data_IF_488895886425
#
_entry.id   IF_488895886425
#
_cell.length_a   1.000
_cell.length_b   1.000
_cell.length_c   1.000
_cell.angle_alpha   90.00
_cell.angle_beta   90.00
_cell.angle_gamma   90.00
#
_symmetry.space_group_name_H-M   'P 1'
#
loop_
_entity.id
_entity.type
_entity.pdbx_description
1 polymer ?
#
# COMPACT_ATOMS: atom_id res chain seq x y z
N UNK A 1 7.79 -35.72 27.83
CA UNK A 1 7.50 -35.80 26.34
C UNK A 1 6.85 -34.40 25.29
N UNK A 2 7.94 -33.87 24.64
CA UNK A 2 7.72 -32.50 23.34
C UNK A 2 6.66 -33.21 22.62
N UNK A 3 5.55 -32.49 22.64
CA UNK A 3 4.50 -32.82 21.07
C UNK A 3 5.25 -32.04 19.78
N UNK A 4 4.79 -32.65 19.07
CA UNK A 4 5.49 -32.54 17.86
C UNK A 4 4.02 -31.32 16.76
N UNK A 5 5.21 -29.89 16.65
CA UNK A 5 3.59 -29.32 16.21
C UNK A 5 3.70 -29.39 14.49
N UNK A 6 2.33 -29.59 14.23
CA UNK A 6 1.83 -29.28 12.60
C UNK A 6 1.50 -28.17 12.66
N UNK A 7 2.53 -27.56 11.56
CA UNK A 7 2.60 -25.70 11.22
C UNK A 7 2.39 -25.63 9.51
N UNK A 8 1.71 -24.37 9.17
CA UNK A 8 1.05 -24.06 8.25
C UNK A 8 2.39 -22.83 8.24
N UNK A 9 2.52 -22.38 6.46
CA UNK A 9 2.80 -21.13 6.73
C UNK A 9 2.15 -19.48 5.50
N UNK A 10 2.28 -18.58 6.23
CA UNK A 10 1.50 -17.50 5.62
C UNK A 10 2.74 -17.03 5.38
N UNK A 11 2.62 -16.66 3.98
CA UNK A 11 3.67 -15.54 3.19
C UNK A 11 2.55 -14.25 2.81
N UNK A 12 3.60 -12.96 3.32
CA UNK A 12 2.47 -11.98 3.15
C UNK A 12 3.81 -10.81 2.70
N UNK A 13 3.23 -9.72 2.30
CA UNK A 13 3.72 -8.13 2.37
C UNK A 13 3.55 -7.66 3.77
N UNK A 14 4.79 -7.50 4.53
CA UNK A 14 3.69 -6.50 5.76
C UNK A 14 4.71 -4.89 5.03
N UNK A 15 3.67 -3.59 5.83
CA UNK A 15 3.44 -2.63 5.62
C UNK A 15 4.64 -1.83 6.70
N UNK A 16 5.89 -2.43 6.63
CA UNK A 16 6.84 -1.44 7.46
C UNK A 16 7.01 -0.12 8.08
N UNK A 17 6.36 1.02 6.97
CA UNK A 17 6.75 2.42 7.49
C UNK A 17 5.42 2.80 6.51
N UNK A 18 4.93 4.01 7.15
CA UNK A 18 4.16 5.22 5.77
C UNK A 18 4.11 6.00 6.74
N UNK A 19 4.52 7.17 6.00
CA UNK A 19 4.78 8.52 6.53
C UNK A 19 4.51 9.56 5.09
N UNK A 20 3.96 10.82 5.12
CA UNK A 20 4.21 11.94 4.72
C UNK A 20 4.59 12.74 4.72
N UNK A 21 5.78 13.20 4.41
CA UNK A 21 6.98 14.30 4.43
C UNK A 21 6.63 15.53 3.18
N UNK A 22 6.45 16.87 4.04
CA UNK A 22 6.69 18.05 2.81
C UNK A 22 7.94 18.42 3.02
N UNK A 23 8.55 18.30 1.54
CA UNK A 23 10.06 18.82 1.29
C UNK A 23 9.90 20.17 0.35
N UNK A 24 11.02 20.94 0.11
CA UNK A 24 11.10 21.95 -0.08
C UNK A 24 11.94 22.43 -1.33
N UNK A 25 12.27 22.57 -2.55
CA UNK A 25 13.35 22.33 -3.83
C UNK A 25 13.00 24.06 -3.88
N UNK A 26 14.70 24.85 -4.27
CA UNK A 26 14.23 26.00 -4.18
C UNK A 26 15.76 26.49 -5.25
N UNK A 27 15.37 27.71 -5.91
CA UNK A 27 16.54 28.12 -6.76
C UNK A 27 16.39 29.15 -7.43
N UNK A 28 17.77 30.27 -7.49
CA UNK A 28 17.79 30.99 -8.09
C UNK A 28 17.61 30.96 -10.06
N UNK A 29 16.32 31.33 -10.57
CA UNK A 29 16.61 31.31 -12.16
C UNK A 29 17.43 32.73 -12.45
N UNK A 30 18.11 32.33 -13.37
CA UNK A 30 18.83 33.21 -14.76
C UNK A 30 17.92 33.25 -16.21
N UNK A 31 17.56 34.28 -16.04
CA UNK A 31 16.72 34.62 -17.72
C UNK A 31 17.90 34.71 -18.74
N UNK A 32 17.46 34.00 -19.57
CA UNK A 32 18.51 34.01 -20.61
C UNK A 32 18.30 34.70 -21.27
N UNK A 33 19.86 35.49 -22.04
CA UNK A 33 20.26 36.74 -22.80
C UNK A 33 19.31 36.54 -24.53
N UNK A 34 18.78 35.61 -24.06
CA UNK A 34 17.89 35.21 -25.47
C UNK A 34 16.13 35.73 -25.18
N UNK A 35 16.18 35.47 -23.88
CA UNK A 35 14.92 35.96 -23.76
C UNK A 35 14.46 37.57 -23.32
N UNK A 36 13.81 38.08 -23.43
CA UNK A 36 13.27 39.70 -22.87
C UNK A 36 13.11 39.82 -21.55
N UNK A 37 13.60 40.67 -21.19
CA UNK A 37 12.93 41.33 -19.62
C UNK A 37 12.09 41.29 -19.16
N UNK A 38 12.20 40.74 -17.60
CA UNK A 38 10.81 39.99 -17.17
C UNK A 38 10.56 41.25 -16.62
N UNK A 39 9.21 41.49 -16.52
CA UNK A 39 7.92 42.85 -16.15
C UNK A 39 6.87 42.67 -15.08
N UNK A 40 6.05 40.96 -15.31
CA UNK A 40 5.42 40.59 -14.29
C UNK A 40 5.07 39.27 -14.74
N UNK A 41 4.31 38.07 -13.56
CA UNK A 41 4.57 37.23 -13.28
C UNK A 41 3.39 36.70 -13.96
N UNK A 42 2.64 35.56 -14.40
CA UNK A 42 1.33 35.53 -14.91
C UNK A 42 0.99 33.88 -13.87
N UNK A 43 1.44 33.08 -14.45
CA UNK A 43 0.59 31.38 -13.92
C UNK A 43 1.71 30.85 -14.31
N UNK A 44 2.02 29.72 -12.99
CA UNK A 44 3.35 29.30 -12.85
C UNK A 44 2.30 27.74 -12.27
N UNK A 45 3.08 26.72 -12.95
CA UNK A 45 3.02 25.11 -13.07
C UNK A 45 4.21 24.73 -12.30
N UNK A 46 3.80 23.34 -11.79
CA UNK A 46 5.08 22.45 -11.22
C UNK A 46 4.40 21.16 -11.58
N UNK A 47 5.44 20.78 -12.08
CA UNK A 47 5.21 18.95 -11.63
C UNK A 47 6.50 18.33 -11.37
N UNK A 48 6.44 17.14 -10.57
CA UNK A 48 7.08 16.54 -9.87
C UNK A 48 7.46 15.25 -10.51
N UNK A 49 8.69 14.44 -10.60
CA UNK A 49 9.05 13.46 -11.06
C UNK A 49 10.18 12.93 -9.78
N UNK A 50 10.10 11.44 -9.73
CA UNK A 50 10.55 10.42 -8.68
C UNK A 50 11.38 9.98 -9.77
N UNK A 51 13.01 10.56 -9.15
CA UNK A 51 14.44 9.60 -10.17
C UNK A 51 14.46 8.24 -9.29
N UNK A 52 14.53 8.45 -8.23
CA UNK A 52 14.84 7.09 -7.40
C UNK A 52 14.38 7.11 -5.63
N UNK A 53 14.16 5.82 -5.47
CA UNK A 53 13.90 5.32 -3.79
C UNK A 53 14.69 4.31 -3.65
N UNK A 54 15.23 4.63 -2.34
CA UNK A 54 15.90 3.50 -1.77
C UNK A 54 15.69 3.29 -0.39
N UNK A 55 15.57 2.13 -0.12
CA UNK A 55 15.02 1.89 1.44
C UNK A 55 16.91 1.12 1.70
N UNK A 56 17.05 1.62 2.78
CA UNK A 56 18.64 1.37 3.76
C UNK A 56 18.02 1.29 5.47
N UNK A 57 19.06 0.32 6.16
CA UNK A 57 18.72 0.20 7.36
C UNK A 57 18.52 1.61 8.22
N UNK A 58 17.18 1.89 8.24
CA UNK A 58 16.81 2.56 9.42
C UNK A 58 16.22 3.70 8.92
N UNK A 59 16.42 3.77 7.23
CA UNK A 59 15.65 4.48 6.17
C UNK A 59 14.94 5.12 5.12
N UNK A 60 14.31 5.11 4.04
CA UNK A 60 14.04 5.76 3.06
C UNK A 60 14.66 7.17 1.93
N UNK A 61 15.45 7.06 1.42
CA UNK A 61 15.91 8.31 0.78
C UNK A 61 15.11 8.50 -1.22
N UNK A 62 14.43 9.46 -1.33
CA UNK A 62 13.40 9.78 -2.15
C UNK A 62 14.19 10.75 -2.99
N UNK A 63 14.17 10.81 -4.15
CA UNK A 63 15.63 11.56 -4.82
C UNK A 63 14.91 11.96 -6.34
N UNK A 64 14.16 13.13 -6.66
CA UNK A 64 13.35 13.52 -7.62
C UNK A 64 13.81 15.35 -7.65
N UNK A 65 13.11 15.51 -9.29
CA UNK A 65 12.92 17.11 -9.28
C UNK A 65 11.25 17.67 -9.29
N UNK A 66 11.90 18.81 -9.40
CA UNK A 66 10.62 19.76 -10.09
C UNK A 66 10.92 20.42 -10.77
N UNK A 67 9.80 20.29 -12.09
CA UNK A 67 9.81 20.79 -12.88
C UNK A 67 9.11 22.04 -12.91
N UNK A 68 9.33 23.61 -12.93
CA UNK A 68 8.58 24.54 -13.05
C UNK A 68 8.64 24.94 -14.68
N UNK A 69 7.39 25.22 -14.75
CA UNK A 69 7.03 26.42 -15.93
C UNK A 69 6.58 27.49 -15.22
N UNK A 70 7.20 28.98 -16.18
CA UNK A 70 7.58 30.11 -15.50
C UNK A 70 6.61 30.63 -16.73
N UNK A 71 5.51 31.29 -16.86
CA UNK A 71 4.85 32.38 -18.09
C UNK A 71 5.01 33.46 -16.74
N UNK A 72 5.62 34.38 -18.03
CA UNK A 72 5.91 35.76 -17.55
C UNK A 72 5.65 37.06 -18.81
N UNK A 73 5.23 38.19 -18.92
CA UNK A 73 5.63 39.34 -19.48
C UNK A 73 6.46 40.06 -19.67
N UNK A 74 7.10 39.97 -21.04
CA UNK A 74 8.05 40.95 -21.39
C UNK A 74 8.03 42.46 -21.80
N UNK A 75 8.72 43.40 -22.08
CA UNK A 75 8.50 44.69 -22.22
C UNK A 75 7.85 45.16 -23.65
N UNK A 76 6.58 44.66 -23.76
CA UNK A 76 6.00 44.85 -25.13
C UNK A 76 4.37 43.36 -25.04
N UNK A 77 4.02 43.22 -24.10
CA UNK A 77 3.16 42.80 -23.29
C UNK A 77 3.19 41.28 -24.26
N UNK A 78 4.00 40.86 -24.22
CA UNK A 78 4.67 39.48 -25.21
C UNK A 78 4.89 38.58 -23.89
N UNK A 79 3.77 37.68 -24.37
CA UNK A 79 4.03 36.10 -22.84
C UNK A 79 4.86 35.37 -23.61
N UNK A 80 6.24 34.85 -22.48
CA UNK A 80 7.30 34.30 -22.64
C UNK A 80 7.25 32.94 -21.43
N UNK A 81 7.91 32.26 -21.51
CA UNK A 81 7.80 30.89 -21.17
C UNK A 81 9.23 30.74 -21.11
N UNK A 82 9.51 30.51 -19.56
CA UNK A 82 10.83 30.13 -19.10
C UNK A 82 10.66 29.06 -18.41
N UNK A 83 11.69 27.85 -18.11
CA UNK A 83 11.37 26.40 -18.05
C UNK A 83 12.44 26.67 -16.80
N UNK A 84 12.00 25.79 -15.33
CA UNK A 84 13.73 25.51 -14.54
C UNK A 84 13.13 23.82 -13.59
N UNK A 85 13.88 23.06 -13.70
CA UNK A 85 14.28 21.80 -12.82
C UNK A 85 14.43 21.95 -11.50
N UNK A 86 14.30 21.55 -10.26
CA UNK A 86 15.00 21.37 -9.31
C UNK A 86 14.66 20.44 -8.83
N UNK A 87 16.40 20.08 -8.23
CA UNK A 87 16.55 18.62 -7.64
C UNK A 87 16.18 18.88 -6.28
N UNK A 88 15.65 17.74 -5.57
CA UNK A 88 15.04 17.62 -4.57
C UNK A 88 15.72 15.69 -3.48
N UNK A 89 16.41 15.98 -2.13
CA UNK A 89 16.28 14.80 -1.87
C UNK A 89 15.69 14.81 -0.71
N UNK A 90 15.09 13.78 -0.30
CA UNK A 90 14.48 13.80 1.40
C UNK A 90 14.55 12.34 1.57
N UNK A 91 14.47 12.65 3.18
CA UNK A 91 14.74 11.67 3.65
C UNK A 91 13.99 11.07 4.85
N UNK A 92 13.09 9.98 5.33
CA UNK A 92 12.47 9.29 6.10
C UNK A 92 13.14 8.43 7.25
N UNK A 93 13.09 8.41 8.38
CA UNK A 93 13.75 7.90 9.23
C UNK A 93 12.78 6.65 10.04
N UNK A 94 13.07 5.64 10.15
CA UNK A 94 12.09 4.59 11.39
C UNK A 94 12.74 3.33 11.51
N UNK A 95 13.17 3.32 12.51
CA UNK A 95 14.02 2.16 13.04
C UNK A 95 13.62 0.42 12.39
N UNK A 96 12.59 0.27 12.01
CA UNK A 96 11.93 -0.34 10.95
C UNK A 96 11.95 -0.96 9.50
N UNK A 97 12.49 0.01 9.08
CA UNK A 97 12.95 0.11 7.55
C UNK A 97 14.57 -0.91 7.47
N UNK A 98 14.47 -1.53 5.85
CA UNK A 98 15.28 -2.37 5.81
C UNK A 98 15.84 -2.06 4.59
N UNK A 99 16.97 -2.71 4.12
CA UNK A 99 17.98 -2.43 2.77
C UNK A 99 16.72 -3.37 1.20
N UNK A 100 16.43 -3.81 2.18
CA UNK A 100 15.38 -4.80 1.12
C UNK A 100 13.91 -4.41 1.09
N UNK A 101 13.50 -3.57 1.50
CA UNK A 101 12.11 -3.39 1.61
C UNK A 101 11.88 -2.46 0.17
N UNK A 102 10.93 -2.98 -0.05
CA UNK A 102 9.98 -2.57 -1.42
C UNK A 102 9.64 -1.31 -1.18
N UNK A 103 9.81 0.08 -1.85
CA UNK A 103 9.66 1.08 -1.52
C UNK A 103 8.75 1.71 -2.75
N UNK A 104 7.11 2.17 -2.05
CA UNK A 104 5.93 2.64 -2.89
C UNK A 104 6.09 3.64 -2.63
N UNK A 105 5.85 5.08 -3.45
CA UNK A 105 5.88 6.62 -3.68
C UNK A 105 4.87 7.08 -4.55
N UNK A 106 4.40 7.98 -3.60
CA UNK A 106 3.66 9.59 -4.39
C UNK A 106 3.92 10.55 -3.84
N UNK A 107 3.75 11.61 -4.99
CA UNK A 107 4.23 13.05 -4.96
C UNK A 107 3.61 13.80 -5.76
N UNK A 108 3.39 14.92 -4.94
CA UNK A 108 2.37 15.74 -5.72
C UNK A 108 2.86 17.43 -5.47
N UNK A 109 3.15 18.61 -6.41
CA UNK A 109 3.68 19.71 -6.15
C UNK A 109 3.02 20.41 -5.21
N UNK A 110 3.87 20.86 -4.63
CA UNK A 110 2.56 22.77 -4.56
C UNK A 110 2.57 23.41 -5.48
N UNK A 111 1.43 24.47 -5.44
CA UNK A 111 1.87 25.66 -6.32
C UNK A 111 3.35 26.35 -6.08
N UNK A 112 3.84 26.29 -6.79
CA UNK A 112 5.56 26.91 -6.80
C UNK A 112 5.41 28.64 -6.74
N UNK A 113 6.11 29.15 -5.36
CA UNK A 113 6.08 30.49 -5.01
C UNK A 113 7.15 31.34 -5.68
N UNK A 114 7.04 31.89 -7.17
CA UNK A 114 7.88 32.88 -7.37
C UNK A 114 7.65 34.22 -7.64
N UNK A 115 9.23 34.60 -7.17
CA UNK A 115 9.58 35.83 -6.85
C UNK A 115 10.70 37.11 -7.70
N UNK A 116 10.12 38.31 -8.34
CA UNK A 116 11.06 38.64 -9.23
C UNK A 116 12.22 39.49 -8.20
N UNK A 117 13.83 39.27 -8.58
CA UNK A 117 14.41 39.40 -7.85
C UNK A 117 14.71 40.90 -8.53
N UNK A 118 15.21 40.74 -10.16
CA UNK A 118 15.43 41.80 -11.05
C UNK A 118 14.58 41.34 -12.47
N UNK A 119 14.96 41.90 -12.88
CA UNK A 119 14.30 42.04 -14.85
C UNK A 119 14.87 40.59 -15.25
N UNK A 120 16.32 40.20 -14.93
CA UNK A 120 16.85 38.71 -14.97
C UNK A 120 17.00 37.94 -14.49
N UNK A 121 17.01 37.86 -12.90
CA UNK A 121 16.64 36.83 -11.90
C UNK A 121 15.27 36.76 -11.25
N UNK A 122 15.34 35.10 -11.39
CA UNK A 122 13.80 35.39 -10.19
C UNK A 122 13.78 34.05 -9.28
N UNK A 123 13.70 34.61 -7.90
CA UNK A 123 14.12 33.22 -6.91
C UNK A 123 12.37 32.05 -6.85
N UNK A 124 12.48 30.96 -7.08
CA UNK A 124 11.98 30.14 -7.51
C UNK A 124 11.43 29.26 -5.88
N UNK A 125 10.60 28.40 -5.76
CA UNK A 125 9.96 28.03 -3.77
C UNK A 125 9.40 27.05 -4.62
N UNK A 126 9.85 25.76 -4.76
CA UNK A 126 8.44 24.84 -4.87
C UNK A 126 8.34 23.47 -3.77
N UNK A 127 7.06 23.05 -3.01
CA UNK A 127 7.13 22.44 -2.39
C UNK A 127 6.84 21.18 -3.00
N UNK A 128 6.89 20.02 -2.28
CA UNK A 128 6.44 18.59 -2.66
C UNK A 128 5.54 17.72 -1.71
N UNK A 129 4.92 17.54 -1.77
CA UNK A 129 3.95 16.53 -0.98
C UNK A 129 4.49 15.16 -1.23
N UNK A 130 5.43 14.19 -0.35
CA UNK A 130 5.60 12.98 -0.62
C UNK A 130 4.77 12.08 0.39
N UNK A 131 4.43 11.21 -0.03
CA UNK A 131 3.87 9.98 0.35
C UNK A 131 4.83 8.92 0.48
N UNK A 132 5.51 7.82 0.79
CA UNK A 132 6.06 6.83 1.10
C UNK A 132 5.40 5.78 1.94
N UNK A 133 5.69 4.17 1.30
CA UNK A 133 5.53 3.11 2.33
C UNK A 133 6.80 2.21 1.72
N UNK A 134 6.88 1.59 2.91
CA UNK A 134 7.99 0.18 2.97
C UNK A 134 7.11 -0.81 2.97
N UNK A 135 7.67 -1.75 2.36
CA UNK A 135 7.02 -3.29 1.81
C UNK A 135 7.88 -3.96 2.23
N UNK A 136 7.70 -4.99 3.16
CA UNK A 136 8.56 -6.65 3.57
C UNK A 136 7.75 -7.36 2.92
N UNK A 137 8.39 -8.81 2.04
CA UNK A 137 7.64 -9.75 1.97
C UNK A 137 8.78 -10.72 3.64
N UNK A 138 7.34 -11.37 3.93
CA UNK A 138 7.63 -12.12 5.35
C UNK A 138 6.36 -13.13 5.37
N UNK A 139 7.38 -13.97 5.78
CA UNK A 139 7.19 -15.79 6.01
C UNK A 139 7.12 -15.79 7.48
N UNK A 140 5.10 -16.22 7.90
CA UNK A 140 5.00 -16.22 9.15
C UNK A 140 4.28 -17.86 9.83
N UNK A 141 5.00 -18.60 10.09
CA UNK A 141 4.65 -19.83 11.06
C UNK A 141 3.55 -20.09 11.96
N UNK A 142 2.45 -20.67 11.37
CA UNK A 142 1.38 -20.68 12.68
C UNK A 142 1.22 -22.13 12.83
N UNK A 143 1.05 -22.69 14.04
CA UNK A 143 0.59 -23.85 14.29
C UNK A 143 -1.00 -24.31 14.65
N UNK A 144 -1.21 -25.31 13.98
CA UNK A 144 -2.80 -25.43 13.21
C UNK A 144 -3.02 -26.81 14.42
N UNK A 145 -2.46 -27.51 14.72
CA UNK A 145 -2.09 -28.90 15.23
C UNK A 145 -0.77 -29.78 15.76
N UNK A 146 -1.33 -30.48 16.86
CA UNK A 146 0.02 -31.37 17.49
C UNK A 146 -0.02 -32.52 17.08
N UNK A 147 0.90 -33.21 16.95
CA UNK A 147 0.84 -35.22 16.89
C UNK A 147 0.78 -35.37 18.75
N UNK A 148 -0.57 -35.77 18.40
CA UNK A 148 -1.25 -36.31 19.69
C UNK A 148 -1.09 -37.84 20.12
N UNK A 149 -0.55 -38.12 20.81
CA UNK A 149 -0.51 -39.38 21.00
C UNK A 149 -1.48 -40.47 22.20
N UNK A 150 -1.61 -41.20 21.98
CA UNK A 150 -3.36 -41.65 21.99
C UNK A 150 -2.82 -42.24 23.92
N UNK A 151 -4.35 -41.98 24.45
CA UNK A 151 -4.52 -42.30 26.06
C UNK A 151 -3.53 -40.99 26.70
N UNK A 152 -3.40 -39.26 26.56
CA UNK A 152 -2.82 -38.50 27.51
C UNK A 152 -4.31 -38.11 27.38
N UNK A 153 -5.39 -37.96 27.08
CA UNK A 153 -6.35 -37.44 27.12
C UNK A 153 -6.28 -35.84 27.08
N UNK A 154 -5.93 -35.04 25.33
CA UNK A 154 -5.16 -34.11 25.10
C UNK A 154 -6.26 -33.47 24.76
N UNK A 155 -7.00 -32.38 24.36
CA UNK A 155 -7.78 -31.39 23.73
C UNK A 155 -7.24 -30.57 23.47
N UNK A 156 -7.57 -29.69 21.98
CA UNK A 156 -7.33 -28.78 20.93
C UNK A 156 -8.33 -28.12 20.84
N UNK A 157 -7.82 -26.72 21.13
CA UNK A 157 -9.48 -25.71 20.88
C UNK A 157 -8.37 -25.03 19.21
N UNK A 158 -9.31 -25.73 18.17
CA UNK A 158 -8.74 -24.86 16.29
C UNK A 158 -9.71 -23.68 16.25
N UNK A 159 -9.51 -22.60 15.84
CA UNK A 159 -10.19 -21.72 15.59
C UNK A 159 -9.90 -21.13 13.66
N UNK A 160 -10.57 -20.75 13.09
CA UNK A 160 -10.64 -20.16 11.99
C UNK A 160 -10.74 -19.20 12.47
N UNK A 161 -9.64 -17.94 11.39
CA UNK A 161 -9.41 -17.04 11.52
C UNK A 161 -9.25 -16.24 10.22
N UNK A 162 -9.73 -15.22 10.02
CA UNK A 162 -10.08 -14.38 8.71
C UNK A 162 -8.75 -13.49 8.33
N UNK A 163 -7.78 -13.30 8.38
CA UNK A 163 -6.31 -12.33 8.17
C UNK A 163 -6.63 -11.76 6.64
N UNK A 164 -6.65 -10.49 6.37
CA UNK A 164 -6.23 -9.99 5.19
C UNK A 164 -4.96 -9.17 5.07
N UNK A 165 -3.91 -9.86 4.25
CA UNK A 165 -3.02 -9.75 3.93
C UNK A 165 -2.65 -8.85 2.55
N UNK A 166 -1.30 -8.54 2.39
CA UNK A 166 -0.74 -8.12 1.49
C UNK A 166 -0.08 -9.54 0.67
N UNK A 167 -1.02 -9.59 -0.86
CA UNK A 167 -0.31 -10.58 -1.37
C UNK A 167 0.57 -10.38 -2.24
N UNK A 168 0.40 -8.91 -3.03
CA UNK A 168 1.60 -8.39 -3.58
C UNK A 168 1.59 -6.88 -3.71
N UNK A 169 2.96 -6.61 -3.99
CA UNK A 169 3.24 -5.12 -4.04
C UNK A 169 4.13 -5.22 -5.58
N UNK A 170 3.83 -4.55 -6.14
CA UNK A 170 4.01 -4.59 -7.30
C UNK A 170 4.25 -3.46 -8.44
N UNK A 171 4.97 -3.04 -9.30
CA UNK A 171 4.80 -2.24 -10.09
C UNK A 171 5.30 -2.41 -11.47
N UNK A 172 4.73 -1.60 -12.76
CA UNK A 172 5.29 -1.64 -14.24
C UNK A 172 5.22 -0.39 -14.43
N UNK A 173 6.79 0.02 -15.77
CA UNK A 173 7.01 1.22 -16.33
C UNK A 173 6.23 0.62 -17.85
N UNK A 174 5.35 1.98 -18.05
CA UNK A 174 5.42 2.02 -20.08
C UNK A 174 5.53 3.06 -20.33
N UNK A 175 5.77 2.99 -21.86
CA UNK A 175 5.06 4.50 -22.28
C UNK A 175 4.28 4.70 -22.84
N UNK A 176 3.36 5.49 -22.86
CA UNK A 176 2.61 5.85 -24.79
C UNK A 176 2.89 6.70 -25.54
N UNK A 177 2.91 7.00 -26.72
CA UNK A 177 2.86 7.99 -27.35
C UNK A 177 1.30 8.11 -28.73
N UNK A 178 1.34 8.89 -28.16
CA UNK A 178 -0.03 9.16 -29.57
C UNK A 178 -0.26 10.60 -30.31
N UNK A 179 -0.97 10.75 -30.94
CA UNK A 179 -0.72 12.23 -31.58
C UNK A 179 -2.24 13.17 -31.21
N UNK A 180 -2.28 13.96 -30.95
CA UNK A 180 -3.57 14.48 -31.04
C UNK A 180 -3.50 15.89 -32.23
N UNK A 181 -5.28 16.13 -32.59
CA UNK A 181 -5.15 17.49 -33.73
C UNK A 181 -6.56 18.48 -32.71
N UNK A 182 -5.62 19.33 -33.44
CA UNK A 182 -5.99 20.68 -32.59
C UNK A 182 -7.22 21.08 -32.79
N UNK A 183 -8.06 21.17 -32.26
CA UNK A 183 -9.89 21.63 -32.68
C UNK A 183 -9.67 22.76 -34.06
N UNK A 184 -10.50 22.30 -34.97
CA UNK A 184 -10.51 23.16 -36.13
C UNK A 184 -11.18 24.42 -36.55
N UNK A 185 -11.61 25.25 -34.97
CA UNK A 185 -11.63 26.27 -34.96
C UNK A 185 -10.77 27.24 -34.46
N UNK A 186 -10.09 26.41 -34.00
CA UNK A 186 -8.68 27.46 -33.31
C UNK A 186 -7.00 26.79 -34.33
N UNK A 187 -5.82 27.64 -34.40
CA UNK A 187 -4.56 28.16 -35.13
C UNK A 187 -3.83 26.68 -34.63
N UNK A 188 -2.99 26.02 -35.92
CA UNK A 188 -1.70 25.30 -34.86
C UNK A 188 -0.94 25.94 -34.25
N UNK A 189 -0.17 24.86 -33.42
CA UNK A 189 0.83 25.42 -32.46
C UNK A 189 2.43 25.28 -33.24
N UNK A 190 2.89 26.97 -33.05
CA UNK A 190 3.82 27.32 -33.25
C UNK A 190 5.01 26.31 -32.01
N UNK A 191 4.56 26.87 -31.09
CA UNK A 191 5.27 26.64 -29.31
C UNK A 191 4.40 26.04 -28.22
N UNK A 192 4.41 25.30 -27.93
CA UNK A 192 3.94 25.14 -26.61
C UNK A 192 4.86 25.90 -25.27
N UNK A 193 3.82 26.61 -24.58
CA UNK A 193 4.19 27.74 -23.43
C UNK A 193 4.00 27.23 -22.03
N UNK A 194 2.74 26.16 -22.26
CA UNK A 194 2.61 25.23 -21.32
C UNK A 194 2.01 23.63 -20.91
N UNK A 195 2.42 22.70 -20.56
CA UNK A 195 1.71 21.83 -20.41
C UNK A 195 1.86 21.03 -18.63
N UNK A 196 0.20 20.62 -18.77
CA UNK A 196 0.50 19.60 -17.57
C UNK A 196 -0.42 18.42 -18.08
N UNK A 197 0.22 17.40 -17.74
CA UNK A 197 0.12 16.18 -18.19
C UNK A 197 -0.60 14.73 -16.54
N UNK A 198 -1.59 14.71 -16.80
CA UNK A 198 -2.24 13.81 -15.38
C UNK A 198 -2.40 12.67 -15.89
N UNK A 199 -2.24 11.75 -15.03
CA UNK A 199 -2.22 10.27 -15.45
C UNK A 199 -4.36 10.02 -13.96
N UNK A 200 -4.83 9.36 -14.56
CA UNK A 200 -5.97 8.99 -13.56
C UNK A 200 -6.75 7.21 -14.04
N UNK A 201 -6.60 6.50 -12.80
CA UNK A 201 -6.82 5.33 -13.19
C UNK A 201 -8.61 5.65 -13.11
N UNK A 202 -9.27 5.09 -14.32
CA UNK A 202 -10.73 4.65 -14.40
C UNK A 202 -11.37 3.33 -14.07
N UNK A 203 -11.13 2.20 -14.03
CA UNK A 203 -10.64 0.52 -13.53
C UNK A 203 -9.68 -0.03 -13.85
N UNK A 204 -10.11 -0.77 -12.93
CA UNK A 204 -8.65 -2.42 -13.11
C UNK A 204 -9.69 -3.24 -12.53
N UNK A 205 -9.07 -4.43 -13.55
CA UNK A 205 -9.95 -6.21 -13.11
C UNK A 205 -8.67 -6.74 -12.82
N UNK A 206 -8.73 -7.83 -11.76
CA UNK A 206 -7.96 -8.96 -11.81
C UNK A 206 -8.44 -9.73 -12.89
N UNK A 207 -7.66 -10.75 -13.71
CA UNK A 207 -8.47 -11.90 -13.96
C UNK A 207 -6.75 -13.13 -14.13
N UNK A 208 -6.77 -13.91 -13.01
CA UNK A 208 -6.08 -14.88 -12.63
C UNK A 208 -4.73 -13.61 -12.28
N UNK A 209 -3.43 -14.25 -12.88
CA UNK A 209 -2.86 -13.18 -12.11
C UNK A 209 -2.27 -11.93 -12.97
N UNK A 210 -3.06 -11.27 -13.54
CA UNK A 210 -3.07 -10.17 -14.37
C UNK A 210 -4.06 -8.94 -13.73
N UNK A 211 -3.74 -7.47 -13.62
CA UNK A 211 -4.03 -6.55 -13.62
C UNK A 211 -4.32 -5.80 -14.51
N UNK A 212 -5.42 -6.04 -15.47
CA UNK A 212 -5.87 -5.32 -16.86
C UNK A 212 -6.86 -3.97 -15.82
N UNK A 213 -5.50 -2.92 -15.93
CA UNK A 213 -5.61 -1.23 -15.91
C UNK A 213 -6.23 -0.57 -17.00
N UNK A 214 -7.23 0.44 -17.03
CA UNK A 214 -7.62 1.15 -17.83
C UNK A 214 -7.47 2.27 -17.03
N UNK A 215 -7.06 3.49 -17.57
CA UNK A 215 -6.93 4.72 -17.15
C UNK A 215 -6.88 6.01 -18.23
N UNK A 216 -7.08 7.31 -18.19
CA UNK A 216 -6.80 8.13 -18.77
C UNK A 216 -5.45 9.32 -18.76
N UNK A 217 -5.18 9.39 -19.63
CA UNK A 217 -4.29 10.33 -19.60
C UNK A 217 -4.92 12.14 -19.93
N UNK A 218 -5.29 12.59 -18.78
CA UNK A 218 -5.38 14.18 -19.27
C UNK A 218 -4.33 15.01 -19.59
N UNK A 219 -3.99 15.44 -20.43
CA UNK A 219 -3.16 16.78 -21.20
C UNK A 219 -3.92 18.47 -21.11
N UNK A 220 -3.08 19.13 -20.89
CA UNK A 220 -4.17 20.61 -20.39
C UNK A 220 -2.68 21.15 -20.78
N UNK A 221 -3.00 22.29 -22.16
CA UNK A 221 -1.60 22.67 -22.71
C UNK A 221 -2.08 23.92 -23.22
N UNK A 222 -1.26 25.30 -23.02
CA UNK A 222 -1.54 26.69 -23.53
C UNK A 222 -0.39 26.93 -24.70
N UNK A 223 -0.73 26.88 -26.08
CA UNK A 223 0.42 27.46 -26.70
C UNK A 223 0.28 28.56 -27.82
N UNK A 224 1.21 28.81 -28.42
CA UNK A 224 1.46 30.23 -29.35
C UNK A 224 1.14 29.73 -30.98
N UNK A 225 0.29 30.49 -31.45
CA UNK A 225 0.38 30.25 -32.90
C UNK A 225 1.45 30.31 -33.67
N UNK A 226 1.16 30.64 -35.09
CA UNK A 226 2.28 31.01 -36.17
C UNK A 226 2.15 32.32 -36.25
N UNK A 227 0.67 32.66 -35.97
CA UNK A 227 0.13 34.36 -35.90
C UNK A 227 0.28 34.85 -34.89
N UNK A 228 0.97 34.21 -33.44
CA UNK A 228 1.63 34.79 -32.60
C UNK A 228 -0.11 34.82 -31.26
N UNK A 229 -0.83 34.67 -31.22
CA UNK A 229 -1.38 34.09 -30.57
C UNK A 229 -1.83 32.84 -29.91
N UNK A 230 -2.27 33.10 -28.20
CA UNK A 230 -2.12 32.28 -27.27
C UNK A 230 -3.53 31.47 -27.01
N UNK A 231 -3.39 30.62 -27.88
CA UNK A 231 -4.73 29.30 -27.55
C UNK A 231 -4.41 28.52 -26.80
N UNK A 232 -5.45 27.88 -26.01
CA UNK A 232 -5.24 26.49 -25.53
C UNK A 232 -5.80 25.32 -25.83
N UNK A 233 -5.45 24.08 -25.66
CA UNK A 233 -5.81 22.59 -26.22
C UNK A 233 -5.79 21.98 -24.69
N UNK A 234 -6.77 20.84 -24.85
CA UNK A 234 -7.36 19.94 -23.92
C UNK A 234 -7.66 18.67 -24.33
N UNK A 235 -6.78 17.18 -23.99
CA UNK A 235 -6.95 16.07 -24.66
C UNK A 235 -7.43 15.22 -23.74
N UNK A 236 -7.88 13.81 -24.30
CA UNK A 236 -7.69 12.60 -23.22
C UNK A 236 -7.52 11.41 -24.34
N UNK A 237 -6.26 10.97 -23.46
CA UNK A 237 -5.74 9.74 -23.98
C UNK A 237 -6.21 8.39 -22.93
N UNK A 238 -7.44 8.13 -23.34
CA UNK A 238 -7.43 6.66 -22.46
C UNK A 238 -6.62 5.23 -23.26
N UNK A 239 -6.15 4.63 -21.82
CA UNK A 239 -5.09 3.43 -22.23
C UNK A 239 -5.75 2.25 -21.64
N UNK A 240 -5.22 1.42 -21.96
CA UNK A 240 -5.30 -0.24 -21.54
C UNK A 240 -3.80 -0.76 -21.39
N UNK A 241 -3.40 -0.97 -19.81
CA UNK A 241 -2.07 -2.08 -19.83
C UNK A 241 -2.83 -3.36 -18.27
N UNK A 242 -1.55 -4.10 -19.15
CA UNK A 242 -1.31 -5.25 -17.91
C UNK A 242 -0.49 -5.31 -17.39
N UNK A 243 -0.36 -5.96 -16.01
CA UNK A 243 0.44 -5.80 -15.27
C UNK A 243 0.44 -7.14 -13.97
N UNK A 244 1.44 -7.95 -14.19
CA UNK A 244 1.52 -9.27 -13.78
C UNK A 244 1.64 -9.04 -11.92
N UNK A 245 1.10 -10.03 -10.99
CA UNK A 245 0.74 -9.88 -10.04
C UNK A 245 0.71 -11.15 -9.67
N UNK A 246 1.39 -11.85 -8.49
CA UNK A 246 1.15 -12.68 -7.76
C UNK A 246 -0.02 -12.82 -6.98
N UNK A 247 -0.51 -12.06 -6.95
CA UNK A 247 -2.32 -11.92 -5.59
C UNK A 247 -3.31 -13.03 -6.07
N UNK A 248 -4.15 -13.24 -5.41
CA UNK A 248 -5.07 -14.10 -5.67
C UNK A 248 -6.24 -13.70 -6.11
N UNK A 249 -7.24 -14.22 -7.07
CA UNK A 249 -8.01 -13.67 -8.28
C UNK A 249 -9.01 -13.08 -7.58
N UNK A 250 -9.29 -12.57 -6.14
CA UNK A 250 -10.24 -12.17 -5.31
C UNK A 250 -9.50 -11.38 -4.61
N UNK A 251 -8.05 -10.89 -5.09
CA UNK A 251 -7.45 -9.83 -4.62
C UNK A 251 -7.94 -8.30 -4.39
N UNK A 252 -8.20 -7.04 -3.75
CA UNK A 252 -8.43 -6.40 -4.15
C UNK A 252 -7.15 -5.32 -4.14
N UNK A 253 -6.52 -4.63 -5.82
CA UNK A 253 -5.93 -3.85 -5.94
C UNK A 253 -6.25 -2.48 -5.56
N UNK A 254 -5.29 -1.95 -4.79
CA UNK A 254 -5.08 -0.14 -5.03
C UNK A 254 -4.12 0.00 -5.83
N UNK A 255 -4.38 1.10 -6.88
CA UNK A 255 -3.06 1.41 -7.80
C UNK A 255 -2.66 2.68 -7.73
N UNK A 256 -1.59 3.29 -7.57
CA UNK A 256 -1.16 4.75 -8.09
C UNK A 256 -0.32 4.90 -9.23
N UNK A 257 0.19 5.73 -9.43
CA UNK A 257 0.68 6.01 -10.94
C UNK A 257 1.75 6.91 -10.74
N UNK A 258 3.02 7.43 -11.11
CA UNK A 258 4.19 7.94 -10.90
C UNK A 258 4.25 8.69 -12.69
N UNK A 259 4.50 9.83 -12.61
CA UNK A 259 4.77 10.20 -14.46
C UNK A 259 6.15 10.34 -14.25
N UNK A 260 7.01 9.34 -14.94
CA UNK A 260 8.69 9.62 -15.23
C UNK A 260 8.93 10.28 -15.86
N UNK A 261 8.27 10.92 -16.62
CA UNK A 261 8.68 11.55 -17.72
C UNK A 261 7.57 12.35 -18.88
N UNK A 262 7.33 13.21 -19.28
CA UNK A 262 6.72 13.33 -20.65
C UNK A 262 7.35 14.63 -21.36
N UNK A 263 7.02 14.27 -22.76
CA UNK A 263 7.32 15.43 -23.76
C UNK A 263 6.11 15.71 -24.88
N UNK A 264 5.36 16.71 -24.72
CA UNK A 264 4.30 17.22 -25.68
C UNK A 264 4.85 18.37 -26.77
N UNK A 265 5.06 18.22 -28.33
CA UNK A 265 5.43 18.59 -29.04
C UNK A 265 4.36 19.24 -30.41
N UNK A 266 4.66 20.58 -31.14
CA UNK A 266 4.03 20.45 -32.51
C UNK A 266 4.62 19.42 -33.52
N UNK A 267 3.83 18.74 -34.40
CA UNK A 267 4.62 18.40 -35.68
C UNK A 267 5.36 19.05 -36.37
N UNK A 268 6.89 19.10 -36.44
CA UNK A 268 7.11 19.85 -37.76
C UNK A 268 6.74 20.00 -38.99
N UNK A 269 6.16 19.37 -39.30
CA UNK A 269 5.61 18.68 -40.99
C UNK A 269 5.26 19.75 -41.19
N UNK A 270 5.68 20.69 -42.29
CA UNK A 270 5.00 21.61 -43.47
C UNK A 270 4.08 21.64 -43.80
N UNK A 271 2.88 20.53 -44.04
CA UNK A 271 1.66 20.40 -44.10
C UNK A 271 0.87 20.67 -43.43
N UNK A 272 0.92 20.46 -42.07
CA UNK A 272 -0.02 20.59 -41.02
C UNK A 272 0.55 22.07 -39.90
N UNK A 273 0.92 22.89 -40.33
CA UNK A 273 0.93 24.07 -39.43
C UNK A 273 1.24 24.00 -38.37
N UNK A 274 1.61 22.80 -37.57
CA UNK A 274 1.58 22.45 -35.99
C UNK A 274 0.38 21.80 -35.67
N UNK A 275 -0.81 21.86 -36.63
CA UNK A 275 -2.10 21.32 -35.76
C UNK A 275 -1.97 19.82 -34.91
N UNK A 276 -0.85 19.32 -35.56
CA UNK A 276 -1.02 17.94 -34.76
C UNK A 276 -0.22 18.15 -33.62
N UNK A 277 -0.19 17.76 -31.99
CA UNK A 277 0.73 17.21 -31.19
C UNK A 277 0.67 16.26 -30.81
N UNK A 278 2.01 15.89 -30.64
CA UNK A 278 2.64 14.26 -30.25
C UNK A 278 3.08 14.29 -28.73
N UNK A 279 2.15 13.81 -27.87
CA UNK A 279 2.76 13.56 -26.84
C UNK A 279 3.45 11.84 -26.73
N UNK A 280 4.77 11.82 -25.81
CA UNK A 280 5.11 10.76 -25.15
C UNK A 280 5.09 11.06 -23.87
N UNK A 281 4.58 9.99 -23.28
CA UNK A 281 4.51 9.80 -21.87
C UNK A 281 4.86 8.65 -21.05
N UNK A 282 6.44 8.67 -20.15
CA UNK A 282 6.47 7.39 -19.66
C UNK A 282 5.94 7.43 -18.21
N UNK A 283 5.07 6.32 -17.64
CA UNK A 283 4.52 6.27 -16.79
C UNK A 283 4.73 4.98 -15.70
N UNK A 284 4.89 4.42 -14.34
CA UNK A 284 4.84 4.04 -13.40
C UNK A 284 3.70 3.72 -12.96
N UNK A 285 2.63 2.44 -12.91
CA UNK A 285 1.75 1.92 -12.23
C UNK A 285 2.67 1.21 -11.22
N UNK A 286 2.16 1.43 -9.85
CA UNK A 286 1.90 1.05 -8.71
C UNK A 286 1.01 0.09 -8.37
N UNK A 287 0.73 -1.00 -7.50
CA UNK A 287 0.10 -1.74 -7.20
C UNK A 287 0.37 -2.37 -5.58
N UNK A 288 -0.88 -2.52 -4.79
CA UNK A 288 -0.50 -3.29 -3.66
C UNK A 288 -1.78 -3.75 -4.21
N UNK A 289 -1.82 -5.36 -3.97
CA UNK A 289 -3.06 -5.88 -4.08
C UNK A 289 -3.04 -7.01 -2.46
N UNK A 290 -4.19 -7.05 -1.48
CA UNK A 290 -4.78 -7.56 -0.59
C UNK A 290 -5.98 -8.58 -0.54
N UNK A 291 -5.56 -9.83 -0.21
CA UNK A 291 -7.02 -10.35 0.21
C UNK A 291 -7.21 -10.54 1.26
N UNK A 292 -8.54 -11.59 1.66
CA UNK A 292 -8.88 -12.31 2.93
C UNK A 292 -8.58 -13.61 2.93
N UNK A 293 -7.62 -14.43 3.45
CA UNK A 293 -7.83 -15.32 3.59
C UNK A 293 -8.62 -16.09 4.98
N UNK A 294 -8.51 -17.25 5.19
CA UNK A 294 -8.98 -17.74 6.26
C UNK A 294 -7.87 -18.92 6.70
N UNK A 295 -7.38 -18.69 8.09
CA UNK A 295 -6.37 -19.55 8.58
C UNK A 295 -6.79 -20.74 9.62
N UNK A 296 -6.26 -21.87 9.98
CA UNK A 296 -6.51 -23.06 11.26
C UNK A 296 -5.45 -21.89 11.97
N UNK A 297 -6.18 -21.83 13.23
CA UNK A 297 -4.97 -21.63 14.10
C UNK A 297 -4.80 -22.43 15.73
N UNK A 298 -4.12 -23.36 16.09
CA UNK A 298 -3.96 -23.65 17.46
C UNK A 298 -4.08 -22.66 18.29
N UNK A 299 -5.33 -22.16 18.76
CA UNK A 299 -5.36 -21.23 19.90
C UNK A 299 -4.77 -21.56 21.32
N UNK A 300 -5.33 -22.82 21.59
CA UNK A 300 -5.02 -23.58 22.61
C UNK A 300 -4.94 -25.10 23.09
N UNK A 301 -4.92 -25.72 23.61
CA UNK A 301 -4.15 -26.77 24.09
C UNK A 301 -3.81 -27.24 25.79
N UNK A 302 -4.71 -28.49 26.05
CA UNK A 302 -4.31 -28.98 27.68
C UNK A 302 -4.71 -30.55 27.52
N UNK A 303 -4.09 -30.83 28.83
CA UNK A 303 -4.72 -32.78 28.80
C UNK A 303 -4.84 -32.74 30.31
N UNK A 304 -6.68 -33.47 29.47
CA UNK A 304 -7.33 -33.56 31.17
C UNK A 304 -6.75 -34.87 32.22
N UNK A 305 -5.77 -35.41 31.78
CA UNK A 305 -5.26 -36.84 32.48
C UNK A 305 -3.90 -36.62 33.05
N UNK A 306 -2.64 -35.46 32.16
CA UNK A 306 -1.70 -35.36 32.55
C UNK A 306 -0.75 -33.82 32.70
N UNK A 307 -0.20 -33.14 33.51
CA UNK A 307 -0.07 -32.34 33.31
C UNK A 307 0.94 -31.64 32.11
N UNK A 308 0.67 -30.74 31.88
CA UNK A 308 0.93 -29.93 30.70
C UNK A 308 1.50 -28.52 30.67
N UNK A 309 2.56 -28.32 29.61
CA UNK A 309 3.27 -26.78 29.80
C UNK A 309 3.33 -26.82 28.27
N UNK A 310 2.79 -25.40 28.28
CA UNK A 310 2.23 -24.75 27.12
C UNK A 310 2.98 -23.44 27.07
N UNK A 311 3.75 -22.96 25.56
CA UNK A 311 4.50 -21.38 25.31
C UNK A 311 3.42 -21.03 23.94
N UNK A 312 3.39 -19.64 24.21
CA UNK A 312 2.59 -19.02 22.79
C UNK A 312 3.75 -18.16 22.41
N UNK A 313 3.69 -18.18 20.79
CA UNK A 313 4.23 -16.54 20.13
C UNK A 313 2.97 -15.94 20.30
N UNK A 314 3.22 -14.61 20.13
CA UNK A 314 2.08 -13.64 19.17
C UNK A 314 2.51 -13.07 18.01
N UNK A 315 2.12 -13.02 17.04
CA UNK A 315 2.45 -12.58 15.44
C UNK A 315 1.49 -11.62 15.38
N UNK A 316 1.97 -10.83 14.65
CA UNK A 316 1.03 -9.54 13.87
C UNK A 316 1.11 -10.20 12.43
N UNK A 317 -0.02 -10.65 11.61
CA UNK A 317 -0.05 -11.31 10.43
C UNK A 317 -1.03 -10.16 9.35
N UNK A 318 -0.99 -9.18 8.43
CA UNK A 318 -1.63 -8.04 8.52
C UNK A 318 -1.80 -7.11 9.31
N UNK A 319 -3.32 -7.13 9.82
CA UNK A 319 -3.78 -6.26 10.98
C UNK A 319 -3.93 -6.89 12.09
N UNK A 320 -3.79 -8.00 11.51
CA UNK A 320 -4.64 -9.04 13.22
C UNK A 320 -3.44 -9.97 13.85
N UNK A 321 -3.83 -9.78 15.26
CA UNK A 321 -2.71 -10.62 16.23
C UNK A 321 -3.43 -12.06 16.11
N UNK A 322 -2.48 -12.61 15.70
CA UNK A 322 -2.46 -14.17 15.96
C UNK A 322 -1.58 -14.89 17.20
N UNK A 323 -2.04 -15.04 17.69
CA UNK A 323 -1.55 -16.29 19.23
C UNK A 323 -1.29 -17.58 18.54
N UNK A 324 -0.42 -18.14 18.55
CA UNK A 324 0.24 -19.67 17.48
C UNK A 324 0.86 -20.30 19.06
N UNK A 325 0.50 -21.32 18.90
CA UNK A 325 0.87 -22.47 20.07
C UNK A 325 2.71 -22.79 19.33
N UNK A 326 3.69 -21.30 20.60
CA UNK A 326 5.01 -22.10 19.92
C UNK A 326 5.92 -23.56 20.66
N UNK A 327 4.97 -23.92 21.94
CA UNK A 327 5.83 -25.17 22.49
C UNK A 327 4.30 -25.76 23.52
N UNK A 328 4.63 -27.17 22.98
CA UNK A 328 3.60 -28.21 23.86
C UNK A 328 4.71 -29.04 24.60
N UNK A 329 4.25 -29.05 26.03
CA UNK A 329 5.07 -30.64 26.38
C UNK A 329 3.95 -30.98 27.38
N UNK A 330 3.96 -32.72 27.75
CA UNK A 330 3.29 -33.37 28.41
C UNK A 330 4.15 -34.24 29.39
N UNK A 331 4.12 -34.11 30.88
CA UNK A 331 4.70 -35.02 31.54
C UNK A 331 3.85 -36.12 31.90
N UNK A 332 4.61 -37.34 30.77
CA UNK A 332 4.22 -38.47 30.89
C UNK A 332 4.31 -39.97 31.81
N UNK A 333 4.92 -38.97 33.09
CA UNK A 333 5.66 -39.96 34.44
C UNK A 333 4.56 -39.01 35.13
N UNK A 334 3.16 -38.40 35.11
CA UNK A 334 3.06 -37.88 36.21
C UNK A 334 0.95 -37.86 35.53
N UNK A 335 0.53 -38.30 36.36
CA UNK A 335 -0.91 -38.05 36.47
C UNK A 335 -1.59 -37.49 37.00
N UNK A 336 -2.63 -36.12 37.02
CA UNK A 336 -3.11 -35.57 37.55
C UNK A 336 -3.99 -36.32 38.49
N UNK A 337 -3.98 -35.71 39.98
CA UNK A 337 -4.42 -36.22 41.27
C UNK A 337 -5.42 -35.56 41.17
N UNK A 338 -6.84 -37.07 40.96
CA UNK A 338 -8.15 -36.27 41.32
C UNK A 338 -8.75 -37.09 42.25
N UNK A 339 -7.89 -38.30 43.41
CA UNK A 339 -8.20 -38.80 44.65
C UNK A 339 -9.53 -37.62 45.42
N UNK A 340 -9.10 -36.43 45.74
CA UNK A 340 -9.89 -35.76 46.01
C UNK A 340 -11.23 -34.83 45.69
N UNK A 341 -10.83 -34.60 44.14
CA UNK A 341 -12.31 -33.95 43.50
C UNK A 341 -13.54 -34.39 43.74
N UNK A 342 -14.72 -33.78 43.37
CA UNK A 342 -16.13 -34.39 43.25
C UNK A 342 -16.04 -34.52 41.85
N UNK A 343 -17.08 -35.69 41.87
CA UNK A 343 -17.23 -36.32 40.72
C UNK A 343 -18.19 -35.12 39.64
N UNK A 344 -18.56 -34.61 40.18
CA UNK A 344 -19.78 -33.18 39.76
C UNK A 344 -19.24 -31.92 40.58
N UNK A 345 -19.01 -30.99 39.66
CA UNK A 345 -18.97 -29.35 40.50
C UNK A 345 -20.35 -28.86 39.48
N UNK A 346 -21.42 -28.31 41.07
CA UNK A 346 -22.50 -27.77 40.17
C UNK A 346 -21.68 -25.83 40.57
N UNK A 347 -21.91 -24.96 39.22
CA UNK A 347 -21.71 -23.58 39.64
C UNK A 347 -22.48 -22.77 38.91
N UNK A 348 -22.29 -21.46 39.06
CA UNK A 348 -23.02 -20.10 38.70
C UNK A 348 -22.08 -19.84 37.43
N UNK A 349 -22.71 -19.72 36.43
CA UNK A 349 -21.35 -19.42 35.33
C UNK A 349 -22.08 -18.07 35.15
N UNK A 350 -21.29 -16.95 34.56
CA UNK A 350 -21.26 -15.72 34.23
C UNK A 350 -21.77 -15.65 32.54
N UNK A 351 -22.27 -14.67 31.89
CA UNK A 351 -22.90 -14.59 30.71
C UNK A 351 -21.48 -14.36 29.85
N UNK A 352 -21.00 -14.96 28.68
CA UNK A 352 -19.89 -14.86 27.88
C UNK A 352 -19.13 -16.14 28.43
N UNK A 353 -18.74 -16.71 29.33
CA UNK A 353 -17.75 -17.37 29.64
C UNK A 353 -17.69 -18.41 28.74
N UNK A 354 -16.50 -19.14 28.07
CA UNK A 354 -16.04 -20.25 27.37
C UNK A 354 -16.27 -21.74 27.88
N UNK A 355 -17.21 -22.71 27.57
CA UNK A 355 -17.09 -23.82 28.14
C UNK A 355 -15.30 -24.50 27.76
N UNK A 356 -14.98 -23.94 27.24
CA UNK A 356 -13.55 -24.18 26.99
C UNK A 356 -12.70 -24.02 28.29
N UNK A 357 -12.57 -22.92 28.55
CA UNK A 357 -12.15 -22.36 29.80
C UNK A 357 -12.17 -23.41 30.74
N UNK A 358 -13.66 -23.37 30.97
CA UNK A 358 -14.08 -24.08 32.28
C UNK A 358 -13.57 -25.86 32.36
N UNK A 359 -13.87 -26.40 30.84
CA UNK A 359 -13.47 -27.68 30.83
C UNK A 359 -11.81 -27.97 30.80
N UNK A 360 -10.65 -26.92 30.55
CA UNK A 360 -9.48 -26.81 30.97
C UNK A 360 -9.76 -26.77 32.10
N UNK A 361 -10.04 -25.72 33.11
CA UNK A 361 -10.29 -25.34 34.35
C UNK A 361 -10.34 -26.56 35.28
N UNK A 362 -11.42 -27.22 35.14
CA UNK A 362 -12.03 -28.91 35.66
C UNK A 362 -11.43 -30.13 35.06
N UNK A 363 -10.04 -29.99 34.82
CA UNK A 363 -9.98 -31.26 33.89
C UNK A 363 -10.53 -32.13 33.24
N UNK A 364 -11.31 -31.38 32.57
CA UNK A 364 -12.74 -32.15 31.52
C UNK A 364 -13.00 -31.83 30.24
N UNK A 365 -13.92 -32.25 29.80
CA UNK A 365 -14.03 -32.11 28.24
C UNK A 365 -15.27 -31.13 27.95
N UNK A 366 -15.39 -30.36 26.82
CA UNK A 366 -16.52 -29.13 26.19
C UNK A 366 -17.24 -30.42 26.23
N UNK A 367 -17.15 -31.37 25.42
CA UNK A 367 -18.20 -32.58 25.07
C UNK A 367 -18.89 -33.06 26.52
N UNK A 368 -18.08 -33.62 27.81
CA UNK A 368 -19.11 -33.73 28.70
C UNK A 368 -18.92 -32.73 29.29
N UNK A 369 -19.26 -31.59 29.62
CA UNK A 369 -20.22 -30.54 30.08
C UNK A 369 -21.33 -30.22 29.36
N UNK A 370 -21.33 -30.28 28.34
CA UNK A 370 -22.31 -30.05 26.77
C UNK A 370 -23.12 -31.12 27.22
N UNK A 371 -22.62 -32.21 26.91
CA UNK A 371 -24.07 -33.56 27.23
C UNK A 371 -24.37 -33.70 28.78
N UNK A 372 -23.82 -32.78 29.72
CA UNK A 372 -24.30 -33.26 31.22
C UNK A 372 -25.26 -31.78 31.28
N UNK A 373 -25.43 -30.82 30.35
CA UNK A 373 -26.10 -29.85 30.71
C UNK A 373 -26.91 -29.56 29.05
N UNK A 374 -27.12 -30.43 28.58
CA UNK A 374 -28.28 -30.59 27.25
C UNK A 374 -27.42 -29.43 26.46
N UNK A 375 -26.17 -28.89 26.00
CA UNK A 375 -26.33 -27.95 25.70
C UNK A 375 -25.57 -27.92 23.78
N UNK A 376 -26.38 -27.68 23.49
CA UNK A 376 -26.65 -28.20 21.73
C UNK A 376 -25.44 -26.90 21.18
N UNK A 377 -24.60 -27.39 20.82
CA UNK A 377 -23.48 -26.66 20.50
C UNK A 377 -23.21 -25.00 20.68
N UNK A 378 -23.51 -24.86 21.48
CA UNK A 378 -22.74 -23.39 22.15
C UNK A 378 -22.12 -23.55 22.99
N UNK A 379 -20.77 -22.72 22.19
CA UNK A 379 -19.39 -22.11 22.25
C UNK A 379 -19.29 -21.24 23.62
N UNK A 380 -20.37 -20.46 23.62
CA UNK A 380 -20.05 -19.74 25.16
C UNK A 380 -21.58 -19.84 25.86
N UNK A 381 -21.37 -19.32 27.01
CA UNK A 381 -22.55 -19.45 28.10
C UNK A 381 -23.52 -18.59 28.47
N UNK A 382 -24.13 -19.00 28.50
CA UNK A 382 -25.38 -17.61 29.58
C UNK A 382 -25.37 -18.04 30.97
N UNK A 383 -25.97 -16.70 31.87
CA UNK A 383 -25.78 -16.69 32.95
C UNK A 383 -26.74 -17.59 33.60
N UNK A 384 -26.15 -18.86 34.25
CA UNK A 384 -27.08 -19.92 34.99
C UNK A 384 -26.88 -21.70 35.86
N UNK A 385 -27.59 -22.00 36.17
CA UNK A 385 -26.50 -22.75 36.77
C UNK A 385 -25.98 -23.96 35.98
N UNK A 386 -24.94 -24.64 35.90
CA UNK A 386 -23.98 -25.23 34.80
C UNK A 386 -23.37 -26.65 36.03
N UNK A 387 -23.43 -27.81 35.64
CA UNK A 387 -22.68 -29.05 35.81
C UNK A 387 -21.60 -29.45 35.27
N UNK A 388 -20.55 -29.45 35.88
CA UNK A 388 -19.46 -29.91 35.74
C UNK A 388 -18.69 -31.24 35.77
N UNK A 389 -18.93 -32.22 34.66
CA UNK A 389 -18.28 -33.22 35.05
C UNK A 389 -16.74 -33.00 35.85
N UNK A 390 -16.27 -34.25 36.67
CA UNK A 390 -15.04 -34.30 36.80
C UNK A 390 -14.44 -35.53 36.39
N UNK A 391 -13.92 -35.77 35.15
CA UNK A 391 -13.68 -37.26 34.67
C UNK A 391 -12.38 -38.05 35.80
N UNK A 392 -12.87 -38.81 36.37
CA UNK A 392 -11.94 -39.29 37.30
C UNK A 392 -10.66 -40.22 36.52
#
# INVERSE_FOLDING_TARGET
MELKRICDTITCWENTFTQELRQTAQTEVIVPDTCPDVVQLYENSAMVFIDSRRAMDGKIEVAGSVRCEILYQAAEEELVRLETTIGFTAVMEDDDIRADDTVLVSAEPDRPDIRIINSRKLAVNAGVLLRAGAYRETTNEICKDVDIPEGYGIRRLVTANRVETVEAVKEKTFTITDRFEIERAKSGAEEILRSNVNVTEQDHKLIGRKIILKGVITVDSMYRSFEGQVENASFELPFSQIMETEGNEDARCDLSFLMRAFLLQPEQDSYYEGRNLELKAEITVQAVCRSTEEIEVLEDIYSVSHPMQTEYEQLMIGETRINTLNRAAINENEKKDKSGMPSVVMRMTEAGEALWDLARQYDTTVEAIASANSLSGARTLKRGMLLVPVMG
#
